data_IF_503635482711
#
_entry.id   IF_503635482711
#
_cell.length_a   1.000
_cell.length_b   1.000
_cell.length_c   1.000
_cell.angle_alpha   90.00
_cell.angle_beta   90.00
_cell.angle_gamma   90.00
#
_symmetry.space_group_name_H-M   'P 1'
#
loop_
_entity.id
_entity.type
_entity.pdbx_description
1 polymer ?
#
# COMPACT_ATOMS: atom_id res chain seq x y z
N UNK A 1 -5.59 6.27 -11.23
CA UNK A 1 -6.10 8.20 -11.24
C UNK A 1 -7.83 8.34 -10.86
N UNK A 2 -7.82 9.28 -10.10
CA UNK A 2 -9.43 9.22 -9.99
C UNK A 2 -9.45 10.59 -10.01
N UNK A 3 -10.88 10.88 -10.19
CA UNK A 3 -11.52 12.12 -11.07
C UNK A 3 -13.12 12.16 -10.48
N UNK A 4 -12.92 14.05 -9.66
CA UNK A 4 -14.38 13.98 -8.73
C UNK A 4 -15.05 14.74 -10.12
N UNK A 5 -16.10 14.59 -10.58
CA UNK A 5 -17.00 15.03 -11.48
C UNK A 5 -17.46 16.80 -10.48
N UNK A 6 -17.19 17.54 -11.34
CA UNK A 6 -17.31 19.09 -10.66
C UNK A 6 -18.77 19.95 -11.50
N UNK A 7 -19.13 19.53 -12.63
CA UNK A 7 -20.18 19.56 -13.52
C UNK A 7 -20.67 18.35 -14.32
N UNK A 8 -22.16 18.51 -14.54
CA UNK A 8 -22.76 17.54 -15.61
C UNK A 8 -23.04 17.95 -16.53
N UNK A 9 -22.63 19.34 -16.79
CA UNK A 9 -23.19 20.12 -18.01
C UNK A 9 -21.91 20.59 -19.29
N UNK A 10 -21.68 19.93 -19.81
CA UNK A 10 -20.21 20.06 -20.94
C UNK A 10 -20.67 20.28 -22.18
N UNK A 11 -19.63 20.61 -22.86
CA UNK A 11 -19.40 21.24 -24.32
C UNK A 11 -19.92 19.77 -25.05
N UNK A 12 -20.82 19.70 -26.13
CA UNK A 12 -21.40 18.85 -27.02
C UNK A 12 -19.92 18.52 -27.93
N UNK A 13 -19.22 19.33 -28.42
CA UNK A 13 -18.06 19.41 -29.13
C UNK A 13 -17.06 19.49 -28.63
N UNK A 14 -15.67 19.31 -29.38
CA UNK A 14 -14.55 18.98 -29.41
C UNK A 14 -13.82 20.88 -29.28
N UNK A 15 -12.98 21.23 -28.24
CA UNK A 15 -12.37 22.87 -28.36
C UNK A 15 -12.02 22.89 -29.54
N UNK A 16 -11.71 22.15 -30.50
CA UNK A 16 -11.51 22.30 -32.03
C UNK A 16 -13.00 22.81 -33.00
N UNK A 17 -13.50 21.94 -32.39
CA UNK A 17 -14.92 22.28 -33.13
C UNK A 17 -15.34 23.64 -32.78
N UNK A 18 -15.93 23.65 -31.58
CA UNK A 18 -16.31 25.22 -31.27
C UNK A 18 -15.75 26.42 -31.14
N UNK A 19 -14.07 26.18 -31.82
CA UNK A 19 -12.90 27.17 -32.30
C UNK A 19 -13.81 27.71 -33.74
N UNK A 20 -13.80 26.26 -34.46
CA UNK A 20 -13.90 26.19 -36.13
C UNK A 20 -15.36 26.87 -36.37
N UNK A 21 -16.28 26.04 -35.60
CA UNK A 21 -17.78 26.69 -36.15
C UNK A 21 -18.38 27.70 -35.36
N UNK A 22 -17.72 27.71 -34.22
CA UNK A 22 -18.67 28.58 -33.22
C UNK A 22 -19.59 27.99 -32.77
N UNK A 23 -20.01 26.36 -32.32
CA UNK A 23 -20.97 25.74 -32.17
C UNK A 23 -20.77 25.38 -30.49
N UNK A 24 -21.54 26.59 -29.69
CA UNK A 24 -21.34 26.22 -28.08
C UNK A 24 -21.98 25.69 -27.36
N UNK A 25 -22.64 24.34 -27.91
CA UNK A 25 -23.87 23.78 -27.60
C UNK A 25 -23.31 23.07 -26.54
N UNK A 26 -24.12 22.95 -25.82
CA UNK A 26 -23.94 21.83 -23.81
C UNK A 26 -25.03 20.74 -23.86
N UNK A 27 -24.40 20.15 -23.17
CA UNK A 27 -24.94 18.49 -22.97
C UNK A 27 -24.94 18.47 -21.34
N UNK A 28 -25.90 17.76 -20.67
CA UNK A 28 -26.30 17.58 -19.66
C UNK A 28 -26.16 15.73 -19.84
N UNK A 29 -25.09 15.46 -18.95
CA UNK A 29 -24.47 14.06 -18.91
C UNK A 29 -25.33 13.53 -17.45
N UNK A 30 -26.18 12.72 -17.61
CA UNK A 30 -26.72 12.28 -16.49
C UNK A 30 -26.56 11.08 -16.11
N UNK A 31 -25.77 10.08 -16.80
CA UNK A 31 -24.63 9.24 -16.40
C UNK A 31 -23.86 9.41 -15.63
N UNK A 32 -23.22 10.87 -15.08
CA UNK A 32 -22.51 11.57 -13.81
C UNK A 32 -23.00 11.97 -13.14
N UNK A 33 -22.96 11.82 -12.02
CA UNK A 33 -23.11 12.30 -10.47
C UNK A 33 -22.18 13.24 -10.00
N UNK A 34 -22.87 14.38 -9.71
CA UNK A 34 -21.72 15.68 -8.85
C UNK A 34 -21.11 15.20 -7.78
N UNK A 35 -20.04 15.28 -7.57
CA UNK A 35 -19.12 15.08 -6.09
C UNK A 35 -18.98 13.72 -5.89
N UNK A 36 -19.31 12.89 -6.86
CA UNK A 36 -18.98 11.47 -7.06
C UNK A 36 -17.67 11.15 -7.81
N UNK A 37 -16.58 10.48 -7.33
CA UNK A 37 -15.11 9.53 -7.44
C UNK A 37 -15.06 8.94 -8.59
N UNK A 38 -14.99 9.05 -9.61
CA UNK A 38 -14.62 7.61 -10.37
C UNK A 38 -13.14 7.50 -10.61
N UNK A 39 -12.94 5.96 -10.45
CA UNK A 39 -11.58 5.74 -11.87
C UNK A 39 -11.63 5.61 -12.71
N UNK A 40 -10.43 6.62 -13.74
CA UNK A 40 -10.09 6.52 -15.01
C UNK A 40 -9.27 5.60 -15.23
N UNK A 41 -9.90 4.35 -16.31
CA UNK A 41 -9.33 3.35 -17.52
C UNK A 41 -8.83 3.94 -18.41
N UNK A 42 -8.84 5.01 -19.28
CA UNK A 42 -7.91 5.62 -20.23
C UNK A 42 -8.69 7.16 -20.71
N UNK A 43 -7.30 7.68 -21.26
CA UNK A 43 -7.34 9.10 -21.42
C UNK A 43 -6.94 9.40 -23.05
N UNK A 44 -7.49 10.33 -23.61
CA UNK A 44 -7.66 10.69 -24.47
C UNK A 44 -7.66 12.03 -25.67
N UNK A 45 -6.20 11.98 -26.45
CA UNK A 45 -6.51 13.85 -26.51
C UNK A 45 -7.43 13.37 -28.04
N UNK A 46 -8.17 14.29 -28.05
CA UNK A 46 -9.74 14.04 -29.54
C UNK A 46 -9.78 14.98 -29.72
N UNK A 47 -9.02 15.68 -31.00
CA UNK A 47 -9.42 17.05 -31.43
C UNK A 47 -9.31 18.19 -30.89
N UNK A 48 -8.34 18.31 -29.73
CA UNK A 48 -7.46 19.38 -28.79
C UNK A 48 -8.27 18.84 -27.38
N UNK A 49 -9.41 18.56 -27.47
CA UNK A 49 -9.94 18.19 -25.88
C UNK A 49 -9.49 16.90 -25.15
N UNK A 50 -9.62 17.08 -24.05
CA UNK A 50 -8.89 15.94 -23.37
C UNK A 50 -10.22 14.85 -22.49
N UNK A 51 -10.15 13.76 -23.24
CA UNK A 51 -11.25 13.06 -22.36
C UNK A 51 -10.57 11.78 -21.55
N UNK A 52 -11.48 11.50 -20.53
CA UNK A 52 -11.36 10.07 -19.53
C UNK A 52 -12.55 9.57 -20.15
N UNK A 53 -11.81 8.22 -20.15
CA UNK A 53 -12.68 6.58 -20.36
C UNK A 53 -13.41 6.49 -18.73
N UNK A 54 -14.36 6.29 -18.03
CA UNK A 54 -14.80 5.48 -16.69
C UNK A 54 -15.72 4.71 -16.98
N UNK A 55 -16.38 4.29 -15.78
CA UNK A 55 -17.18 3.56 -15.76
C UNK A 55 -18.14 4.28 -15.46
N UNK A 56 -19.76 4.59 -16.10
CA UNK A 56 -20.42 5.70 -15.58
C UNK A 56 -21.60 5.34 -14.33
N UNK A 57 -22.13 6.13 -13.93
CA UNK A 57 -23.52 5.68 -12.98
C UNK A 57 -24.38 4.44 -13.80
N UNK A 58 -24.29 4.32 -15.31
CA UNK A 58 -25.29 3.49 -15.75
C UNK A 58 -24.51 2.09 -16.20
N UNK A 59 -23.21 2.04 -15.55
CA UNK A 59 -22.67 1.06 -15.96
C UNK A 59 -22.00 0.37 -17.10
N UNK A 60 -21.93 1.67 -17.50
CA UNK A 60 -21.27 1.63 -18.75
C UNK A 60 -19.43 1.97 -19.35
N UNK A 61 -18.95 1.82 -20.45
CA UNK A 61 -17.64 2.36 -20.48
C UNK A 61 -17.47 3.22 -20.96
N UNK A 62 -17.71 4.57 -20.84
CA UNK A 62 -17.96 6.24 -21.75
C UNK A 62 -16.95 6.89 -21.39
N UNK A 63 -16.76 7.70 -22.70
CA UNK A 63 -15.73 9.02 -22.33
C UNK A 63 -15.68 10.11 -22.22
N UNK A 64 -15.79 10.81 -21.82
CA UNK A 64 -16.29 12.27 -21.17
C UNK A 64 -15.09 13.13 -21.06
N UNK A 65 -15.48 14.55 -21.40
CA UNK A 65 -14.51 15.48 -21.22
C UNK A 65 -14.01 16.15 -20.27
N UNK A 66 -12.92 16.25 -19.99
CA UNK A 66 -12.27 16.37 -18.82
C UNK A 66 -12.35 17.55 -17.80
N UNK A 67 -12.96 18.38 -18.94
CA UNK A 67 -13.55 19.69 -17.98
C UNK A 67 -14.65 19.33 -16.72
N UNK A 68 -15.38 18.45 -17.21
CA UNK A 68 -16.48 18.02 -16.14
C UNK A 68 -15.65 17.78 -15.08
N UNK A 69 -14.54 17.27 -14.73
CA UNK A 69 -14.17 16.91 -13.25
C UNK A 69 -13.02 17.53 -13.11
N UNK A 70 -12.24 17.69 -11.71
CA UNK A 70 -11.35 17.88 -11.11
C UNK A 70 -10.52 16.30 -10.71
N UNK A 71 -9.12 16.41 -11.18
CA UNK A 71 -8.19 14.94 -10.86
C UNK A 71 -7.73 15.16 -9.16
N UNK A 72 -8.48 14.68 -8.29
CA UNK A 72 -8.65 14.17 -7.18
C UNK A 72 -6.94 12.98 -6.78
N UNK A 73 -6.74 12.22 -7.42
CA UNK A 73 -5.49 11.22 -7.34
C UNK A 73 -4.87 11.23 -9.15
N UNK A 74 -3.94 11.73 -8.99
CA UNK A 74 -2.58 11.57 -10.18
C UNK A 74 -1.90 10.93 -10.14
N UNK A 75 -2.14 10.01 -9.73
CA UNK A 75 -1.32 8.27 -10.04
C UNK A 75 -1.93 7.59 -11.41
N UNK A 76 -0.98 7.38 -11.99
CA UNK A 76 -1.43 6.34 -13.48
C UNK A 76 -1.03 5.62 -12.97
N UNK A 77 -2.18 3.90 -13.28
CA UNK A 77 -1.31 2.76 -13.32
C UNK A 77 0.34 2.66 -14.33
N UNK A 78 1.02 2.03 -13.22
CA UNK A 78 2.20 1.54 -13.85
C UNK A 78 2.20 0.83 -15.22
N UNK A 79 1.26 0.11 -15.40
CA UNK A 79 0.65 -0.65 -16.50
C UNK A 79 0.00 -0.14 -17.28
N UNK A 80 0.35 1.58 -17.90
CA UNK A 80 -0.54 2.10 -18.81
C UNK A 80 0.15 2.15 -19.68
N UNK A 81 0.18 1.91 -21.33
CA UNK A 81 1.14 2.22 -22.31
C UNK A 81 0.39 3.88 -22.88
N UNK A 82 1.23 4.18 -23.82
CA UNK A 82 0.63 5.50 -24.82
C UNK A 82 1.09 5.22 -25.82
N UNK A 83 0.66 5.83 -26.69
CA UNK A 83 0.76 5.96 -28.20
C UNK A 83 0.32 7.73 -28.50
N UNK A 84 0.86 8.27 -29.63
CA UNK A 84 1.19 9.54 -29.86
C UNK A 84 0.55 9.15 -31.58
N UNK A 85 -0.23 9.95 -32.26
CA UNK A 85 -0.68 9.85 -33.62
C UNK A 85 -0.48 10.99 -34.53
N UNK A 86 -0.33 11.85 -33.73
CA UNK A 86 0.19 13.17 -34.55
C UNK A 86 -1.04 13.89 -34.28
N UNK A 87 -0.82 14.98 -34.80
CA UNK A 87 -2.13 16.51 -34.96
C UNK A 87 -2.35 16.39 -36.59
N UNK A 88 -3.54 16.01 -36.81
CA UNK A 88 -3.64 16.44 -38.31
C UNK A 88 -5.56 16.68 -38.78
N UNK A 89 -5.66 17.01 -40.00
CA UNK A 89 -7.07 17.05 -40.08
C UNK A 89 -7.68 16.10 -40.80
N UNK A 90 -7.19 14.75 -40.96
CA UNK A 90 -7.60 13.53 -40.94
C UNK A 90 -7.90 12.49 -39.89
N UNK A 91 -7.08 12.82 -38.56
CA UNK A 91 -7.03 11.75 -37.70
C UNK A 91 -7.46 12.81 -35.88
N UNK A 92 -8.89 12.37 -36.15
CA UNK A 92 -9.60 13.24 -34.67
C UNK A 92 -8.59 12.69 -33.67
N UNK A 93 -8.14 11.43 -33.09
CA UNK A 93 -7.56 11.14 -32.03
C UNK A 93 -5.84 11.17 -32.22
N UNK A 94 -5.99 12.44 -31.50
CA UNK A 94 -4.08 12.84 -31.23
C UNK A 94 -3.36 11.73 -30.92
N UNK A 95 -3.82 11.17 -29.62
CA UNK A 95 -3.17 11.08 -28.68
C UNK A 95 -3.69 9.79 -27.62
N UNK A 96 -3.43 8.86 -27.63
CA UNK A 96 -4.11 7.93 -26.26
C UNK A 96 -3.19 7.24 -24.87
N UNK A 97 -3.99 6.91 -23.90
CA UNK A 97 -3.46 6.67 -22.76
C UNK A 97 -4.03 5.10 -22.28
N UNK A 98 -3.79 4.46 -21.74
CA UNK A 98 -4.56 3.17 -20.87
C UNK A 98 -4.19 1.92 -20.90
N UNK A 99 -4.66 0.78 -20.80
CA UNK A 99 -4.34 -0.72 -21.24
C UNK A 99 -3.61 -0.99 -22.22
N UNK A 100 -2.85 -2.04 -22.55
CA UNK A 100 -2.35 -2.43 -23.96
C UNK A 100 -3.41 -2.27 -24.87
N UNK A 101 -4.92 -3.23 -24.90
CA UNK A 101 -5.55 -2.90 -26.02
C UNK A 101 -6.45 -1.95 -26.21
N UNK A 102 -6.62 -0.81 -25.31
CA UNK A 102 -7.06 -0.21 -25.77
C UNK A 102 -6.48 1.32 -26.57
N UNK A 103 -4.50 0.68 -26.23
CA UNK A 103 -3.87 1.59 -27.05
C UNK A 103 -3.39 1.16 -28.11
N UNK A 104 -2.80 -0.03 -28.47
CA UNK A 104 -2.66 -0.64 -29.73
C UNK A 104 -3.87 -1.58 -30.78
N UNK A 105 -4.89 -1.52 -30.13
CA UNK A 105 -5.89 -1.64 -31.38
C UNK A 105 -7.17 -0.85 -31.34
N UNK A 106 -7.21 -0.38 -32.87
CA UNK A 106 -8.35 0.64 -32.72
C UNK A 106 -9.21 -0.06 -33.01
N UNK A 107 -9.61 -0.94 -33.42
CA UNK A 107 -10.86 -1.96 -33.20
C UNK A 107 -11.40 -1.60 -31.85
N UNK A 108 -10.53 -2.09 -31.16
CA UNK A 108 -11.57 -2.34 -29.71
C UNK A 108 -11.54 -0.42 -28.88
N UNK A 109 -10.60 0.49 -29.66
CA UNK A 109 -11.42 1.63 -29.14
C UNK A 109 -12.57 2.21 -29.66
N UNK A 110 -12.50 1.69 -31.21
CA UNK A 110 -14.00 2.06 -31.58
C UNK A 110 -15.22 1.42 -31.25
N UNK A 111 -14.91 -0.04 -30.70
CA UNK A 111 -15.72 -0.92 -30.41
C UNK A 111 -16.23 -0.39 -28.39
N UNK A 112 -15.70 0.28 -28.12
CA UNK A 112 -16.20 1.11 -26.72
C UNK A 112 -16.86 2.45 -27.10
N UNK A 113 -16.55 2.54 -28.14
CA UNK A 113 -17.62 3.85 -28.69
C UNK A 113 -18.80 3.58 -29.26
N UNK A 114 -19.01 2.23 -29.76
CA UNK A 114 -19.70 2.01 -30.42
C UNK A 114 -20.65 0.84 -29.55
N UNK A 115 -20.02 0.53 -28.05
CA UNK A 115 -20.52 -0.61 -27.29
C UNK A 115 -20.95 -1.73 -27.85
N UNK A 116 -19.51 -2.39 -28.66
CA UNK A 116 -19.70 -3.79 -29.36
C UNK A 116 -19.45 -4.51 -27.81
N UNK A 117 -20.25 -5.26 -27.72
CA UNK A 117 -20.39 -6.40 -27.45
C UNK A 117 -19.02 -7.19 -26.74
N UNK A 118 -17.94 -7.20 -27.56
CA UNK A 118 -16.93 -8.24 -27.13
C UNK A 118 -15.79 -7.00 -26.18
N UNK A 119 -16.03 -5.66 -26.95
CA UNK A 119 -14.94 -5.08 -26.58
C UNK A 119 -15.20 -4.26 -25.17
N UNK A 120 -16.59 -4.48 -25.16
CA UNK A 120 -17.37 -3.77 -23.37
C UNK A 120 -17.17 -4.89 -22.19
N UNK A 121 -16.76 -6.65 -22.56
CA UNK A 121 -16.60 -7.10 -21.90
C UNK A 121 -15.19 -7.25 -22.01
N UNK A 122 -13.96 -6.55 -22.70
CA UNK A 122 -12.58 -7.02 -22.45
C UNK A 122 -12.49 -5.81 -21.35
N UNK A 123 -13.16 -4.79 -21.43
CA UNK A 123 -13.44 -3.37 -20.76
C UNK A 123 -13.41 -4.10 -19.44
N UNK A 124 -14.33 -4.69 -18.82
CA UNK A 124 -14.50 -5.42 -17.86
C UNK A 124 -13.91 -5.75 -17.44
N UNK A 125 -13.25 -7.14 -18.05
CA UNK A 125 -11.59 -7.91 -17.65
C UNK A 125 -10.45 -6.78 -17.07
N UNK A 126 -10.48 -5.80 -17.89
CA UNK A 126 -9.40 -4.81 -17.81
C UNK A 126 -9.74 -3.30 -16.81
N UNK A 127 -11.13 -3.41 -16.79
CA UNK A 127 -11.12 -2.55 -15.06
C UNK A 127 -11.17 -3.42 -13.75
N UNK A 128 -11.71 -4.50 -13.91
CA UNK A 128 -10.97 -5.19 -12.67
C UNK A 128 -10.02 -5.16 -12.33
N UNK A 129 -9.27 -5.57 -13.11
CA UNK A 129 -7.57 -5.63 -12.49
C UNK A 129 -6.93 -4.38 -12.40
N UNK A 130 -8.14 -3.47 -13.20
CA UNK A 130 -6.81 -1.84 -12.72
C UNK A 130 -7.42 -1.71 -11.41
N UNK A 131 -9.10 -1.89 -11.20
CA UNK A 131 -9.67 -1.67 -9.49
C UNK A 131 -8.63 -1.97 -8.83
N UNK A 132 -7.87 -3.92 -8.89
CA UNK A 132 -7.58 -4.52 -8.13
C UNK A 132 -6.00 -3.77 -7.72
N UNK A 133 -5.26 -3.53 -9.10
CA UNK A 133 -3.94 -3.12 -8.59
C UNK A 133 -4.25 -1.73 -7.64
N UNK A 134 -5.34 -0.97 -7.79
CA UNK A 134 -5.55 0.09 -7.05
C UNK A 134 -6.11 0.11 -5.95
N UNK A 135 -6.87 -1.47 -4.79
CA UNK A 135 -6.93 -1.49 -3.95
C UNK A 135 -5.61 -2.17 -3.37
N UNK A 136 -5.42 -3.32 -3.99
CA UNK A 136 -4.02 -4.31 -3.47
C UNK A 136 -2.55 -4.09 -4.74
N UNK A 137 -1.58 -2.72 -3.79
CA UNK A 137 -0.25 -2.94 -4.53
C UNK A 137 0.53 -2.73 -3.01
N UNK A 138 1.97 -2.87 -3.48
CA UNK A 138 2.90 -2.61 -2.09
C UNK A 138 3.06 -1.28 -1.43
N UNK A 139 2.51 -0.64 -1.78
CA UNK A 139 2.51 0.68 -1.40
C UNK A 139 1.19 0.83 -0.41
N UNK A 140 0.15 0.68 -0.68
CA UNK A 140 -1.04 0.68 0.25
C UNK A 140 -0.77 -0.72 0.83
N UNK A 141 -0.50 -1.58 0.75
CA UNK A 141 0.21 -2.75 1.66
C UNK A 141 0.72 -1.85 3.02
N UNK A 142 2.12 -1.33 2.76
CA UNK A 142 3.14 -0.86 3.55
C UNK A 142 2.52 0.10 4.26
N UNK A 143 1.21 1.09 3.65
CA UNK A 143 1.07 2.35 4.15
C UNK A 143 -0.60 1.61 5.80
N UNK A 144 -1.17 0.85 5.05
CA UNK A 144 -2.14 0.20 6.33
C UNK A 144 -1.45 -0.65 7.64
N UNK A 145 -0.29 -1.25 7.17
CA UNK A 145 0.42 -1.65 8.23
C UNK A 145 1.26 -0.54 8.65
N UNK A 146 1.80 0.28 8.34
CA UNK A 146 2.25 1.62 9.15
C UNK A 146 1.33 2.04 9.72
N UNK A 147 0.35 2.04 9.96
CA UNK A 147 -0.76 2.63 10.10
C UNK A 147 -1.86 1.90 11.26
N UNK A 148 -1.82 0.68 11.40
CA UNK A 148 -2.33 -0.42 11.86
C UNK A 148 -1.26 -0.41 13.31
N UNK A 149 0.04 -0.26 13.16
CA UNK A 149 1.29 -0.02 13.75
C UNK A 149 1.25 1.26 14.65
N UNK A 150 1.37 2.14 14.16
CA UNK A 150 1.09 3.78 14.89
C UNK A 150 -0.35 3.67 16.00
N UNK A 151 -1.06 3.26 16.06
CA UNK A 151 -2.15 3.22 16.82
C UNK A 151 -1.55 1.85 18.41
N UNK A 152 -0.62 1.48 18.08
CA UNK A 152 0.05 0.79 19.42
C UNK A 152 1.58 1.52 19.93
N UNK A 153 1.89 2.28 19.17
CA UNK A 153 2.89 3.46 19.65
C UNK A 153 3.30 3.82 20.97
N UNK A 154 2.20 4.13 21.68
CA UNK A 154 2.20 4.99 22.84
C UNK A 154 2.23 3.72 23.70
N UNK A 155 1.66 2.80 23.46
CA UNK A 155 1.61 1.10 24.19
C UNK A 155 2.82 0.84 24.64
N UNK A 156 3.92 0.50 23.12
CA UNK A 156 5.20 -0.43 22.96
C UNK A 156 5.81 0.81 23.82
N UNK A 157 6.27 2.08 23.23
CA UNK A 157 7.32 3.06 24.34
C UNK A 157 6.49 2.78 25.66
N UNK A 158 5.25 2.62 26.61
CA UNK A 158 5.43 2.39 27.78
C UNK A 158 6.13 1.14 28.10
N UNK A 159 6.08 0.04 27.76
CA UNK A 159 6.49 -1.35 27.99
C UNK A 159 7.68 -0.95 27.78
N UNK A 160 8.47 -0.74 26.75
CA UNK A 160 9.76 -0.36 26.24
C UNK A 160 10.63 0.64 27.64
N UNK A 161 9.76 1.45 27.96
CA UNK A 161 10.59 2.34 28.96
C UNK A 161 10.57 1.90 30.69
N UNK A 162 9.26 0.48 30.74
CA UNK A 162 9.34 0.18 32.16
C UNK A 162 10.69 -0.73 32.01
N UNK A 163 11.32 -1.80 30.96
CA UNK A 163 11.94 -2.76 30.87
C UNK A 163 13.37 -1.69 31.01
N UNK A 164 13.48 -0.38 30.32
CA UNK A 164 14.44 0.30 30.54
C UNK A 164 14.67 0.89 31.91
N UNK A 165 13.93 0.67 32.65
CA UNK A 165 13.84 0.85 34.05
C UNK A 165 14.19 0.26 34.93
N UNK A 166 14.25 -0.94 34.76
CA UNK A 166 14.38 -2.59 35.31
C UNK A 166 15.85 -2.40 36.02
N UNK A 167 16.18 -2.88 37.13
CA UNK A 167 17.45 -3.30 37.36
C UNK A 167 17.89 -4.69 37.24
N UNK A 168 18.76 -4.59 36.12
CA UNK A 168 18.95 -6.25 35.99
C UNK A 168 19.61 -7.14 36.55
N UNK A 169 19.30 -8.70 36.85
CA UNK A 169 19.67 -9.30 37.64
C UNK A 169 21.60 -9.21 36.69
N UNK A 170 23.04 -9.60 38.05
CA UNK A 170 23.62 -9.49 37.70
C UNK A 170 24.13 -10.20 36.27
N UNK A 171 23.90 -10.98 36.55
CA UNK A 171 24.14 -12.83 35.34
C UNK A 171 23.56 -11.67 33.81
N UNK A 172 22.74 -11.04 33.95
CA UNK A 172 22.40 -10.51 32.63
C UNK A 172 23.42 -9.82 31.97
N UNK A 173 23.69 -10.12 30.83
CA UNK A 173 25.01 -9.67 29.67
C UNK A 173 24.52 -8.62 28.58
N UNK A 174 22.78 -9.49 28.33
CA UNK A 174 22.49 -8.50 26.97
C UNK A 174 20.97 -8.52 27.00
N UNK A 175 19.98 -7.53 26.50
CA UNK A 175 18.62 -8.11 25.93
C UNK A 175 18.97 -8.70 24.80
N UNK A 176 17.33 -9.61 24.20
CA UNK A 176 17.01 -10.05 23.22
C UNK A 176 15.62 -10.04 22.46
N UNK A 177 15.02 -8.89 21.98
CA UNK A 177 14.00 -9.32 21.66
C UNK A 177 13.50 -9.96 20.44
N UNK A 178 12.42 -10.63 20.47
CA UNK A 178 11.90 -11.85 19.16
C UNK A 178 10.33 -11.53 18.90
N UNK A 179 10.96 -10.84 17.68
CA UNK A 179 9.38 -11.18 16.59
C UNK A 179 8.96 -12.35 16.31
N UNK A 180 7.91 -12.91 16.47
CA UNK A 180 7.40 -13.59 15.77
C UNK A 180 5.68 -13.27 14.68
N UNK A 181 6.23 -13.40 13.22
CA UNK A 181 5.01 -13.32 12.39
C UNK A 181 3.99 -14.36 12.02
N UNK A 182 3.14 -14.37 12.68
CA UNK A 182 2.05 -15.55 11.87
C UNK A 182 0.63 -15.16 11.60
N UNK A 183 0.26 -15.17 10.29
CA UNK A 183 -1.25 -14.23 9.70
C UNK A 183 -1.84 -13.39 10.05
N UNK A 184 -0.76 -12.43 9.87
CA UNK A 184 -0.98 -11.10 10.29
C UNK A 184 -0.69 -10.59 11.52
N UNK A 185 -0.81 -11.54 12.63
CA UNK A 185 -0.34 -11.73 13.96
C UNK A 185 1.10 -11.31 14.54
N UNK A 186 1.44 -10.59 15.11
CA UNK A 186 2.95 -9.82 16.10
C UNK A 186 2.85 -10.09 17.51
N UNK A 187 3.43 -10.91 17.68
CA UNK A 187 4.16 -11.66 18.96
C UNK A 187 5.60 -11.27 19.08
N UNK A 188 5.29 -10.15 20.50
CA UNK A 188 6.72 -9.63 20.56
C UNK A 188 7.04 -10.27 22.52
N UNK A 189 8.77 -10.68 22.48
CA UNK A 189 8.77 -11.05 23.63
C UNK A 189 10.41 -10.40 23.74
N UNK A 190 10.58 -9.92 24.97
CA UNK A 190 12.39 -9.72 25.69
C UNK A 190 12.81 -10.96 26.04
N UNK A 191 13.74 -11.46 26.16
CA UNK A 191 14.47 -12.00 27.59
C UNK A 191 15.86 -11.79 27.22
N UNK A 192 15.81 -11.91 28.86
CA UNK A 192 17.02 -11.31 29.23
C UNK A 192 18.30 -12.73 29.34
N UNK A 193 19.46 -12.62 28.91
CA UNK A 193 20.84 -13.52 28.49
C UNK A 193 21.58 -13.11 28.97
N UNK A 194 22.63 -14.35 29.65
CA UNK A 194 24.02 -14.08 29.88
C UNK A 194 24.74 -13.38 28.54
N UNK A 195 26.22 -13.44 29.11
CA UNK A 195 26.84 -12.90 27.96
C UNK A 195 27.12 -14.20 26.96
N UNK A 196 27.07 -15.63 27.37
CA UNK A 196 26.80 -16.71 26.07
C UNK A 196 25.63 -16.77 25.36
N UNK A 197 24.55 -15.44 25.69
CA UNK A 197 23.38 -16.09 24.99
C UNK A 197 22.73 -17.32 25.39
N UNK A 198 22.91 -17.60 26.84
CA UNK A 198 21.52 -18.56 27.73
C UNK A 198 21.24 -17.68 28.27
N UNK A 199 19.67 -18.88 28.62
CA UNK A 199 18.75 -17.61 29.48
C UNK A 199 18.61 -17.79 30.32
N UNK A 200 18.89 -16.70 31.15
CA UNK A 200 19.51 -16.39 32.98
C UNK A 200 17.56 -16.29 33.67
N UNK A 201 17.51 -17.93 34.42
CA UNK A 201 16.69 -18.37 35.65
C UNK A 201 17.51 -17.80 36.72
N UNK A 202 15.90 -17.39 37.57
CA UNK A 202 16.40 -16.88 39.06
C UNK A 202 15.41 -17.50 39.58
N UNK A 203 15.86 -18.95 40.13
CA UNK A 203 14.89 -19.88 40.97
C UNK A 203 14.68 -19.22 42.61
N UNK A 204 15.82 -18.40 43.32
CA UNK A 204 15.66 -17.39 44.32
C UNK A 204 14.71 -16.40 44.63
N UNK A 205 13.43 -16.37 44.63
CA UNK A 205 12.32 -15.04 44.41
C UNK A 205 12.88 -14.07 45.20
N UNK A 206 13.79 -12.59 44.86
CA UNK A 206 13.77 -11.31 45.43
C UNK A 206 13.84 -10.30 44.87
N UNK A 207 12.91 -10.03 44.54
CA UNK A 207 11.94 -8.64 44.32
C UNK A 207 13.01 -7.46 43.81
N UNK A 208 12.10 -7.24 42.57
CA UNK A 208 12.84 -5.75 41.65
C UNK A 208 14.00 -5.61 40.59
N UNK A 209 14.25 -6.82 40.38
CA UNK A 209 15.61 -7.64 39.10
C UNK A 209 14.87 -8.01 38.15
N UNK A 210 14.57 -7.79 36.80
CA UNK A 210 14.15 -8.44 35.78
C UNK A 210 14.89 -9.56 35.56
N UNK A 211 14.37 -10.74 35.34
CA UNK A 211 15.34 -11.63 34.74
C UNK A 211 14.26 -12.71 34.33
N UNK A 212 14.69 -13.95 33.43
CA UNK A 212 14.05 -14.69 32.63
C UNK A 212 13.39 -13.72 31.16
N UNK A 213 11.91 -13.91 30.88
CA UNK A 213 11.33 -13.03 29.88
C UNK A 213 9.98 -12.32 30.22
N UNK A 214 9.60 -11.49 29.69
CA UNK A 214 8.57 -11.07 29.05
C UNK A 214 7.65 -11.02 28.15
N UNK A 215 6.91 -11.02 27.96
CA UNK A 215 5.61 -10.44 26.60
C UNK A 215 5.41 -9.58 27.04
N UNK A 216 5.19 -8.84 25.22
CA UNK A 216 5.20 -7.24 25.41
C UNK A 216 4.05 -7.33 24.65
N UNK A 217 3.96 -7.94 23.34
CA UNK A 217 2.76 -8.66 22.64
C UNK A 217 2.61 -9.70 22.25
N UNK A 218 0.83 -10.23 22.47
CA UNK A 218 0.38 -11.11 22.00
C UNK A 218 -0.29 -10.83 21.11
N UNK A 219 -0.22 -11.48 19.95
CA UNK A 219 -1.70 -11.44 18.58
C UNK A 219 -1.92 -9.96 18.58
N UNK A 220 -0.68 -8.98 18.33
CA UNK A 220 -0.76 -8.34 17.88
C UNK A 220 -1.64 -8.08 16.24
N UNK A 221 -2.79 -7.74 15.82
CA UNK A 221 -2.59 -8.07 14.36
C UNK A 221 -2.46 -6.52 14.12
N UNK A 222 -1.15 -6.91 12.97
CA UNK A 222 -0.47 -5.73 12.28
C UNK A 222 -1.30 -5.12 10.96
N UNK A 223 -2.11 -6.06 10.40
CA UNK A 223 -3.21 -6.42 9.41
C UNK A 223 -4.48 -6.47 9.07
N UNK A 224 -5.26 -6.01 8.44
CA UNK A 224 -6.78 -6.47 8.73
C UNK A 224 -7.61 -6.90 7.16
N UNK A 225 -7.66 -7.71 6.55
CA UNK A 225 -8.03 -8.01 5.67
C UNK A 225 -9.75 -8.28 5.47
N UNK A 226 -10.50 -7.58 4.55
CA UNK A 226 -11.76 -7.41 4.46
C UNK A 226 -12.46 -8.79 4.09
N UNK A 227 -13.39 -9.26 4.36
CA UNK A 227 -13.82 -11.05 4.16
C UNK A 227 -14.37 -10.82 2.53
N UNK A 228 -14.82 -10.06 2.16
CA UNK A 228 -15.54 -9.49 1.01
C UNK A 228 -14.43 -9.56 0.03
N UNK A 229 -12.90 -9.55 0.01
CA UNK A 229 -11.78 -9.17 -0.23
C UNK A 229 -10.72 -10.26 -0.62
N UNK A 230 -11.25 -11.13 0.13
CA UNK A 230 -10.00 -12.27 0.97
C UNK A 230 -9.43 -13.11 -0.19
N UNK A 231 -10.00 -13.17 -1.30
CA UNK A 231 -9.61 -14.11 -2.55
C UNK A 231 -8.86 -13.41 -3.26
N UNK A 232 -9.15 -12.18 -3.09
CA UNK A 232 -7.93 -10.89 -4.24
C UNK A 232 -6.93 -10.15 -3.65
N UNK A 233 -6.99 -10.34 -2.46
CA UNK A 233 -5.69 -9.72 -1.39
C UNK A 233 -4.73 -11.22 -1.39
N UNK A 234 -5.08 -12.51 -1.37
CA UNK A 234 -4.32 -13.59 -1.35
C UNK A 234 -3.96 -13.99 -2.56
N UNK A 235 -4.24 -13.72 -3.88
CA UNK A 235 -4.10 -13.66 -5.23
C UNK A 235 -2.75 -12.21 -5.11
N UNK A 236 -2.69 -11.38 -4.16
CA UNK A 236 -1.76 -10.03 -4.48
C UNK A 236 -0.76 -10.79 -3.47
N UNK A 237 -1.09 -11.10 -2.20
CA UNK A 237 -0.07 -11.40 -1.47
C UNK A 237 1.17 -12.92 -1.88
N UNK A 238 0.60 -13.89 -2.76
CA UNK A 238 1.33 -14.98 -2.89
C UNK A 238 1.83 -14.29 -4.42
N UNK A 239 1.25 -13.38 -4.95
CA UNK A 239 2.32 -13.29 -6.52
C UNK A 239 3.44 -12.14 -5.91
N UNK A 240 3.77 -11.73 -4.81
CA UNK A 240 4.53 -10.82 -3.78
C UNK A 240 5.07 -11.09 -2.98
N UNK A 241 5.01 -12.36 -2.31
CA UNK A 241 5.50 -13.32 -0.95
C UNK A 241 6.59 -12.28 -0.58
N UNK A 242 7.88 -12.51 -1.65
CA UNK A 242 8.99 -12.72 -1.03
C UNK A 242 9.46 -10.96 -0.39
N UNK A 243 8.76 -10.07 -1.83
CA UNK A 243 8.60 -8.62 -1.30
C UNK A 243 8.27 -8.21 0.11
N UNK A 244 6.97 -8.44 -0.01
CA UNK A 244 6.18 -8.31 1.08
C UNK A 244 6.55 -9.19 2.73
N UNK A 245 7.33 -10.43 2.46
CA UNK A 245 7.49 -10.65 3.66
C UNK A 245 9.21 -9.57 4.49
N UNK A 246 9.89 -9.17 3.54
CA UNK A 246 11.22 -8.60 3.48
C UNK A 246 10.44 -7.22 3.95
N UNK A 247 9.44 -6.63 3.63
CA UNK A 247 8.49 -5.35 3.71
C UNK A 247 8.51 -4.98 4.82
N UNK A 248 7.54 -6.06 5.51
CA UNK A 248 6.62 -6.46 6.78
C UNK A 248 7.68 -6.37 8.24
N UNK A 249 8.80 -6.90 7.67
CA UNK A 249 10.05 -7.46 8.61
C UNK A 249 10.79 -6.18 8.96
N UNK A 250 10.86 -5.33 7.67
CA UNK A 250 11.68 -3.61 7.46
C UNK A 250 10.95 -3.01 8.26
N UNK A 251 9.37 -2.99 8.21
CA UNK A 251 8.54 -1.55 8.53
C UNK A 251 8.51 -1.85 10.47
N UNK A 252 7.83 -3.30 10.97
CA UNK A 252 8.03 -3.82 11.74
C UNK A 252 9.35 -3.53 12.81
N UNK A 253 10.80 -3.48 12.21
CA UNK A 253 11.87 -3.30 12.44
C UNK A 253 12.17 -1.56 13.10
N UNK A 254 11.58 -1.13 11.84
CA UNK A 254 11.74 0.57 11.72
C UNK A 254 10.61 0.98 13.21
N UNK A 255 9.75 0.66 13.32
CA UNK A 255 8.54 0.93 14.16
C UNK A 255 9.01 0.83 15.68
N UNK A 256 9.60 -0.55 15.78
CA UNK A 256 10.54 -1.16 16.92
C UNK A 256 11.53 -0.01 17.55
N UNK A 257 12.37 0.34 16.30
CA UNK A 257 13.52 1.11 16.53
C UNK A 257 13.00 2.06 17.06
N UNK A 258 12.18 3.30 16.48
CA UNK A 258 11.63 4.27 16.58
C UNK A 258 11.06 4.22 18.43
N UNK A 259 10.49 3.34 18.20
CA UNK A 259 10.06 3.08 20.20
C UNK A 259 10.81 3.01 20.78
N UNK A 260 11.79 2.42 20.81
CA UNK A 260 12.93 2.24 21.64
C UNK A 260 13.93 3.28 21.77
N UNK A 261 14.63 3.85 20.61
CA UNK A 261 14.77 5.37 20.76
C UNK A 261 13.83 6.55 22.12
N UNK A 262 12.72 6.81 21.24
CA UNK A 262 11.76 7.47 22.75
C UNK A 262 11.46 6.83 23.66
N UNK A 263 11.64 5.53 24.13
CA UNK A 263 11.38 4.77 25.61
C UNK A 263 12.98 5.06 26.27
N UNK A 264 13.50 5.69 25.91
CA UNK A 264 15.40 5.95 26.16
C UNK A 264 16.36 4.82 26.19
N UNK A 265 16.31 4.02 25.53
CA UNK A 265 16.72 2.76 25.28
C UNK A 265 17.96 2.85 24.27
N UNK A 266 18.41 4.20 24.16
CA UNK A 266 19.77 4.44 23.59
C UNK A 266 20.67 4.83 24.86
N UNK A 267 20.27 4.78 25.89
CA UNK A 267 20.95 5.13 27.12
C UNK A 267 21.55 3.71 27.87
N UNK A 268 20.66 2.65 27.77
CA UNK A 268 21.10 1.49 28.07
C UNK A 268 22.85 0.96 27.29
N UNK A 269 23.73 0.40 28.04
CA UNK A 269 25.41 0.27 27.88
C UNK A 269 25.49 -1.00 27.69
N UNK A 270 24.48 -1.81 28.01
CA UNK A 270 25.05 -3.36 27.59
C UNK A 270 23.89 -4.02 26.05
N UNK A 271 24.37 -4.97 25.49
CA UNK A 271 23.86 -5.04 24.01
C UNK A 271 22.81 -5.36 24.30
N UNK A 272 21.87 -4.81 23.35
CA UNK A 272 20.00 -5.22 22.60
C UNK A 272 20.31 -5.54 20.94
N UNK A 273 19.55 -6.58 20.98
CA UNK A 273 19.22 -7.52 20.10
C UNK A 273 17.54 -7.75 19.60
N UNK A 274 17.92 -7.37 18.08
CA UNK A 274 16.39 -7.61 17.59
C UNK A 274 15.82 -8.66 16.76
N UNK A 275 15.50 -9.59 16.61
CA UNK A 275 15.43 -10.84 15.47
C UNK A 275 13.80 -11.19 14.74
N UNK A 276 13.93 -11.43 14.34
CA UNK A 276 12.41 -12.63 13.84
C UNK A 276 12.80 -13.94 14.34
N UNK A 277 11.50 -14.76 14.93
CA UNK A 277 11.77 -16.01 14.93
C UNK A 277 12.77 -17.12 14.06
N UNK A 278 12.38 -16.61 12.97
CA UNK A 278 13.01 -17.66 11.72
C UNK A 278 13.86 -17.14 11.23
N UNK A 279 14.54 -15.95 11.78
CA UNK A 279 15.39 -15.67 11.01
C UNK A 279 16.96 -15.84 11.56
N UNK A 280 18.13 -16.43 10.67
CA UNK A 280 19.53 -16.31 11.06
C UNK A 280 20.33 -15.33 11.38
N UNK A 281 19.63 -14.21 11.62
CA UNK A 281 20.16 -12.96 11.75
C UNK A 281 19.88 -12.23 13.09
N UNK A 282 20.64 -11.48 13.58
CA UNK A 282 19.87 -10.39 14.56
C UNK A 282 20.25 -8.94 14.71
N UNK A 283 19.39 -8.35 14.54
CA UNK A 283 19.77 -6.75 14.24
C UNK A 283 20.36 -6.17 15.66
N UNK A 284 21.75 -5.73 15.91
CA UNK A 284 22.32 -5.40 16.71
C UNK A 284 22.01 -3.53 16.73
N UNK A 285 21.22 -3.17 17.72
CA UNK A 285 20.38 -2.29 17.94
C UNK A 285 21.92 -0.95 18.17
N UNK A 286 22.57 -1.06 19.41
CA UNK A 286 23.70 -0.11 19.29
C UNK A 286 24.73 0.16 17.81
N UNK A 287 24.62 -0.81 17.38
CA UNK A 287 25.67 -0.57 16.09
C UNK A 287 24.52 -0.45 14.95
N UNK A 288 23.27 -1.13 14.52
CA UNK A 288 22.88 -0.33 13.79
C UNK A 288 22.96 -1.43 12.55
N UNK A 289 23.58 -2.55 12.84
CA UNK A 289 24.18 -3.64 11.83
C UNK A 289 23.23 -5.28 12.16
N UNK A 290 23.17 -5.94 11.28
CA UNK A 290 22.91 -7.28 11.52
C UNK A 290 24.05 -7.94 11.59
N UNK A 291 23.66 -9.06 12.11
CA UNK A 291 25.10 -10.14 12.32
C UNK A 291 24.33 -11.59 12.81
N UNK A 292 25.57 -12.77 11.46
CA UNK A 292 24.82 -13.90 11.89
C UNK A 292 24.91 -14.63 13.01
N UNK A 293 23.37 -15.26 13.06
CA UNK A 293 22.97 -16.01 14.45
C UNK A 293 23.65 -17.60 14.45
N UNK A 294 24.21 -17.73 15.46
CA UNK A 294 25.02 -18.76 15.47
C UNK A 294 23.98 -19.86 16.78
N UNK A 295 22.85 -19.17 17.30
CA UNK A 295 21.93 -19.73 18.20
C UNK A 295 20.54 -19.85 18.11
N UNK A 296 19.66 -21.03 17.85
CA UNK A 296 18.27 -20.80 17.67
C UNK A 296 17.73 -20.16 18.70
N UNK A 297 16.49 -19.81 18.63
CA UNK A 297 15.60 -19.23 19.52
C UNK A 297 14.76 -21.07 19.51
N UNK A 298 14.71 -21.76 20.66
CA UNK A 298 13.74 -22.44 21.21
C UNK A 298 12.90 -21.96 22.37
#
# INVERSE_FOLDING_TARGET
MKIKCTSTNGYTFTPRSIRKYGTDMKTDHQQITLDKIYNVYGISLYEEGLDYLIYDDYDMASWYCAELFEVVDHKMPNTWHHRYFGISDEISLSAIWGYHELVFSVEHYNGLLEQEREDVYLFYKRKKEIDLISIYNIENYENEIRKKLANYTKNLISELRDICSYKLYPEVGLLKFCASIQSWDLNLMVYSMNSEVDKVFNEYDKDSLFYESKEIFKELEYYQIEESQEDLFFNFYEKNYEILEALEKKIILEWFLSCWEQSGGLSLKFPVYFLFNDDIKYYNIQNSKWIKNNCKCN
#
